data_IF_431154962172
#
_entry.id   IF_431154962172
#
_cell.length_a   1.000
_cell.length_b   1.000
_cell.length_c   1.000
_cell.angle_alpha   90.00
_cell.angle_beta   90.00
_cell.angle_gamma   90.00
#
_symmetry.space_group_name_H-M   'P 1'
#
loop_
_entity.id
_entity.type
_entity.pdbx_description
1 polymer ?
#
# COMPACT_ATOMS: atom_id res chain seq x y z
N UNK A 1 -14.78 -19.03 47.60
CA UNK A 1 -15.92 -18.70 46.39
C UNK A 1 -15.91 -17.57 46.02
N UNK A 2 -16.28 -16.56 44.71
CA UNK A 2 -16.27 -16.11 44.03
C UNK A 2 -16.09 -14.95 45.00
N UNK A 3 -15.50 -13.18 44.68
CA UNK A 3 -15.54 -12.64 43.11
C UNK A 3 -14.51 -11.75 43.05
N UNK A 4 -13.97 -10.59 41.77
CA UNK A 4 -14.56 -10.09 40.99
C UNK A 4 -14.02 -9.61 39.95
N UNK A 5 -13.77 -9.87 38.61
CA UNK A 5 -12.83 -8.99 37.45
C UNK A 5 -13.07 -7.70 37.57
N UNK A 6 -12.38 -6.67 37.00
CA UNK A 6 -12.25 -5.66 36.84
C UNK A 6 -11.10 -5.35 35.38
N UNK A 7 -11.52 -5.25 34.47
CA UNK A 7 -10.70 -5.08 33.40
C UNK A 7 -10.88 -3.31 32.98
N UNK A 8 -9.69 -2.59 33.01
CA UNK A 8 -9.72 -1.29 32.78
C UNK A 8 -8.68 -0.81 31.61
N UNK A 9 -9.50 -0.73 30.77
CA UNK A 9 -9.04 -0.07 29.40
C UNK A 9 -8.19 1.01 29.34
N UNK A 10 -6.78 0.81 29.39
CA UNK A 10 -5.51 2.81 29.77
C UNK A 10 -5.81 2.63 28.36
N UNK A 11 -6.24 4.11 27.74
CA UNK A 11 -6.10 4.84 26.40
C UNK A 11 -4.57 5.95 27.05
N UNK A 12 -3.86 5.45 27.15
CA UNK A 12 -2.92 6.17 27.16
C UNK A 12 -3.35 7.52 25.89
N UNK A 13 -3.08 9.09 27.09
CA UNK A 13 -2.83 9.91 25.84
C UNK A 13 -1.43 10.54 25.19
N UNK A 14 -2.00 10.35 23.56
CA UNK A 14 -0.94 10.67 22.77
C UNK A 14 -0.86 12.16 23.04
N UNK A 15 0.44 13.11 23.06
CA UNK A 15 0.18 14.23 23.32
C UNK A 15 0.56 14.72 21.45
N UNK A 16 0.28 15.39 21.08
CA UNK A 16 0.58 15.88 19.82
C UNK A 16 1.29 17.06 19.56
N UNK A 17 2.90 16.28 18.89
CA UNK A 17 3.91 17.27 18.79
C UNK A 17 3.78 17.96 17.55
N UNK A 18 3.09 19.48 17.57
CA UNK A 18 3.25 20.26 16.22
C UNK A 18 4.36 20.77 15.64
N UNK A 19 4.71 20.17 14.94
CA UNK A 19 5.92 20.34 13.77
C UNK A 19 5.62 21.39 13.01
N UNK A 20 5.65 22.33 13.60
CA UNK A 20 5.53 23.78 12.43
C UNK A 20 7.32 23.85 11.36
N UNK A 21 6.48 23.25 10.22
CA UNK A 21 7.22 23.26 9.10
C UNK A 21 7.68 24.78 8.53
N UNK A 22 8.57 25.08 8.06
CA UNK A 22 8.78 26.64 7.79
C UNK A 22 8.29 26.84 6.60
N UNK A 23 7.68 28.39 6.38
CA UNK A 23 6.92 28.82 5.09
C UNK A 23 8.34 28.84 3.75
N UNK A 24 8.02 27.99 3.20
CA UNK A 24 8.85 28.41 1.54
C UNK A 24 8.18 29.02 0.44
N UNK A 25 8.35 30.45 0.24
CA UNK A 25 8.13 31.01 -0.57
C UNK A 25 8.35 30.32 -1.75
N UNK A 26 7.15 30.53 -3.05
CA UNK A 26 6.79 29.65 -4.06
C UNK A 26 8.11 30.23 -5.23
N UNK A 27 8.74 28.64 -5.36
CA UNK A 27 9.59 28.75 -6.63
C UNK A 27 8.55 28.20 -7.92
N UNK A 28 8.63 29.42 -8.77
CA UNK A 28 8.26 29.30 -10.53
C UNK A 28 8.62 27.73 -11.14
N UNK A 29 7.78 27.07 -10.86
CA UNK A 29 8.02 25.46 -11.82
C UNK A 29 7.18 26.03 -12.81
N UNK A 30 7.02 26.22 -13.83
CA UNK A 30 6.27 25.67 -15.45
C UNK A 30 5.58 24.15 -15.10
N UNK A 31 4.64 24.00 -14.59
CA UNK A 31 3.88 22.91 -14.92
C UNK A 31 3.31 22.74 -15.92
N UNK A 32 3.96 21.63 -17.24
CA UNK A 32 2.96 21.28 -18.21
C UNK A 32 1.46 20.63 -18.07
N UNK A 33 0.41 20.91 -18.74
CA UNK A 33 -0.87 19.72 -18.19
C UNK A 33 -0.91 18.48 -18.19
N UNK A 34 -0.68 18.08 -16.88
CA UNK A 34 -0.26 16.53 -16.19
C UNK A 34 -2.53 16.72 -16.15
N UNK A 35 -2.77 15.33 -16.80
CA UNK A 35 -3.91 15.14 -16.31
C UNK A 35 -3.61 13.91 -14.80
N UNK A 36 -4.59 14.30 -14.00
CA UNK A 36 -4.54 13.41 -12.53
C UNK A 36 -4.48 12.27 -13.14
N UNK A 37 -3.19 11.26 -12.40
CA UNK A 37 -3.41 9.91 -12.27
C UNK A 37 -3.61 9.31 -11.31
N UNK A 38 -4.05 8.18 -11.18
CA UNK A 38 -4.86 6.82 -10.67
C UNK A 38 -6.13 7.41 -9.52
N UNK A 39 -7.09 7.15 -10.05
CA UNK A 39 -8.25 7.07 -9.58
C UNK A 39 -8.21 5.30 -10.21
N UNK A 40 -7.80 4.70 -9.13
CA UNK A 40 -8.25 3.19 -8.46
C UNK A 40 -9.82 3.08 -8.49
N UNK A 41 -10.49 2.20 -9.21
CA UNK A 41 -11.84 2.41 -9.01
C UNK A 41 -12.68 3.69 -9.00
N UNK A 42 -12.97 4.05 -10.19
CA UNK A 42 -14.03 4.64 -9.96
C UNK A 42 -15.88 4.31 -10.20
N UNK A 43 -16.18 4.44 -9.62
CA UNK A 43 -18.01 4.33 -9.40
C UNK A 43 -18.38 5.92 -9.95
N UNK A 44 -19.17 5.51 -10.78
CA UNK A 44 -19.54 6.47 -11.98
C UNK A 44 -19.58 8.10 -11.64
N UNK A 45 -19.07 9.10 -11.45
CA UNK A 45 -18.84 10.62 -11.66
C UNK A 45 -19.63 11.04 -12.34
N UNK A 46 -20.79 10.38 -12.60
CA UNK A 46 -21.85 11.14 -13.77
C UNK A 46 -23.36 12.32 -12.57
N UNK A 47 -22.83 13.07 -12.78
CA UNK A 47 -23.93 14.37 -13.26
C UNK A 47 -23.59 15.70 -12.93
N UNK A 48 -23.64 15.81 -13.51
CA UNK A 48 -23.85 17.23 -14.39
C UNK A 48 -23.71 18.22 -16.00
N UNK A 49 -24.95 18.20 -16.58
CA UNK A 49 -24.96 18.68 -17.88
C UNK A 49 -24.70 17.27 -19.09
N UNK A 50 -26.40 16.69 -19.74
CA UNK A 50 -26.35 16.39 -20.70
C UNK A 50 -26.18 17.19 -21.82
N UNK A 51 -24.98 17.03 -22.53
CA UNK A 51 -25.04 16.64 -24.01
C UNK A 51 -25.11 15.51 -24.36
N UNK A 52 -25.47 15.02 -25.74
CA UNK A 52 -25.47 13.54 -25.92
C UNK A 52 -24.22 13.53 -26.17
N UNK A 53 -23.39 11.87 -25.18
CA UNK A 53 -22.19 11.82 -24.89
C UNK A 53 -22.15 10.76 -26.18
N UNK A 54 -21.19 11.51 -26.93
CA UNK A 54 -20.26 10.71 -28.48
C UNK A 54 -20.17 9.66 -27.66
N UNK A 55 -20.66 8.09 -28.14
CA UNK A 55 -19.73 7.09 -27.58
C UNK A 55 -18.22 7.15 -27.52
N UNK A 56 -17.78 6.97 -26.51
CA UNK A 56 -16.13 6.74 -26.00
C UNK A 56 -15.26 5.63 -27.39
N UNK A 57 -14.84 6.46 -28.17
CA UNK A 57 -14.00 5.38 -28.72
C UNK A 57 -13.53 4.29 -28.54
N UNK A 58 -13.61 3.00 -28.85
CA UNK A 58 -12.66 2.29 -28.19
C UNK A 58 -11.02 2.11 -28.70
N UNK A 59 -10.83 3.15 -27.83
CA UNK A 59 -9.37 3.21 -27.54
C UNK A 59 -8.11 1.93 -28.01
N UNK A 60 -7.55 1.46 -28.61
CA UNK A 60 -6.92 0.49 -29.42
C UNK A 60 -5.44 -0.03 -28.59
N UNK A 61 -4.93 1.60 -27.98
CA UNK A 61 -3.75 1.42 -27.67
C UNK A 61 -3.47 2.80 -26.67
N UNK A 62 -2.71 2.75 -25.52
CA UNK A 62 -2.26 4.10 -24.87
C UNK A 62 -0.45 4.10 -24.48
N UNK A 63 -0.37 4.95 -24.19
CA UNK A 63 1.00 5.01 -23.89
C UNK A 63 1.10 6.20 -22.78
N UNK A 64 1.45 6.28 -21.65
CA UNK A 64 1.42 7.09 -20.86
C UNK A 64 2.89 6.68 -19.96
N UNK A 65 3.34 8.13 -19.96
CA UNK A 65 4.53 8.12 -19.04
C UNK A 65 5.06 9.02 -17.69
N UNK A 66 4.92 8.40 -16.63
CA UNK A 66 5.62 9.37 -15.11
C UNK A 66 6.79 9.45 -15.14
N UNK A 67 7.21 10.67 -14.32
CA UNK A 67 8.35 10.62 -13.42
C UNK A 67 8.43 11.26 -12.34
N UNK A 68 8.92 10.29 -11.13
CA UNK A 68 8.38 11.24 -9.57
C UNK A 68 9.44 11.09 -9.02
N UNK A 69 10.00 12.20 -7.74
CA UNK A 69 11.08 12.70 -7.70
C UNK A 69 10.66 12.50 -6.23
N UNK A 70 10.95 12.20 -4.79
CA UNK A 70 10.32 12.66 -3.80
C UNK A 70 12.13 12.82 -2.98
N UNK A 71 11.96 14.08 -2.30
CA UNK A 71 13.26 14.55 -1.35
C UNK A 71 12.94 14.08 -0.07
N UNK A 72 14.12 14.09 0.76
CA UNK A 72 13.28 13.69 2.06
C UNK A 72 14.46 14.26 3.29
N UNK A 73 14.32 14.66 4.68
CA UNK A 73 15.12 15.08 5.33
C UNK A 73 14.62 15.36 6.80
N UNK A 74 15.93 14.37 7.49
CA UNK A 74 15.68 14.66 8.61
C UNK A 74 16.52 15.46 9.59
N UNK A 75 16.86 15.85 10.69
CA UNK A 75 17.72 16.57 11.42
C UNK A 75 18.75 15.50 12.19
N UNK A 76 19.79 16.25 13.20
CA UNK A 76 19.98 15.20 14.11
C UNK A 76 18.99 14.75 15.15
N UNK A 77 19.05 13.76 15.81
CA UNK A 77 18.24 13.53 17.06
C UNK A 77 19.01 12.53 18.22
N UNK A 78 18.65 12.56 19.39
CA UNK A 78 19.09 11.75 20.19
C UNK A 78 18.88 10.09 19.97
N UNK A 79 19.61 8.99 19.44
CA UNK A 79 19.76 7.80 19.76
C UNK A 79 20.70 6.96 20.67
N UNK A 80 20.13 6.60 22.20
CA UNK A 80 21.08 6.32 23.04
C UNK A 80 21.78 4.76 22.39
N UNK A 81 21.37 3.97 21.81
CA UNK A 81 21.63 3.04 21.13
C UNK A 81 21.38 3.04 19.84
N UNK A 82 22.33 2.25 18.76
CA UNK A 82 21.88 1.57 17.78
C UNK A 82 22.41 0.01 17.20
N UNK A 83 21.43 -0.57 16.69
CA UNK A 83 21.52 -1.93 15.88
C UNK A 83 21.73 -1.58 14.47
N UNK A 84 21.51 -2.73 13.80
CA UNK A 84 21.80 -2.77 12.37
C UNK A 84 20.70 -1.94 11.75
N UNK A 85 19.39 -2.43 11.97
CA UNK A 85 18.36 -2.12 11.40
C UNK A 85 17.69 -0.65 12.49
N UNK A 86 18.62 0.29 12.77
CA UNK A 86 17.88 1.26 12.98
C UNK A 86 17.87 2.31 12.38
N UNK A 87 17.02 3.99 12.61
CA UNK A 87 17.15 5.03 11.95
C UNK A 87 18.23 5.45 12.47
N UNK A 88 19.24 5.98 12.03
CA UNK A 88 20.55 6.93 11.93
C UNK A 88 19.73 8.61 12.55
N UNK A 89 20.87 8.48 13.61
CA UNK A 89 21.09 9.62 14.29
C UNK A 89 21.39 11.06 13.82
N UNK A 90 21.99 10.88 12.72
CA UNK A 90 22.79 11.82 12.01
C UNK A 90 22.00 12.64 11.02
N UNK A 91 21.91 13.92 10.21
CA UNK A 91 21.30 14.38 9.36
C UNK A 91 20.87 13.50 8.10
N UNK A 92 20.10 13.14 7.26
CA UNK A 92 20.32 12.44 6.15
C UNK A 92 19.34 13.61 5.51
N UNK A 93 19.40 13.47 4.33
CA UNK A 93 19.47 14.03 2.87
C UNK A 93 19.19 13.18 1.55
N UNK A 94 18.09 12.45 1.43
CA UNK A 94 17.84 11.13 0.47
C UNK A 94 16.99 11.95 -0.44
N UNK A 95 16.88 11.78 -1.86
CA UNK A 95 16.07 11.34 -2.42
C UNK A 95 16.07 10.27 -3.08
N UNK A 96 14.81 9.89 -3.88
CA UNK A 96 14.40 8.72 -4.64
C UNK A 96 14.10 9.47 -5.90
N UNK A 97 14.17 8.35 -6.98
CA UNK A 97 13.41 8.75 -8.21
C UNK A 97 13.03 7.69 -8.87
N UNK A 98 11.66 7.50 -9.28
CA UNK A 98 11.33 6.36 -10.32
C UNK A 98 10.89 7.02 -11.46
N UNK A 99 10.67 6.42 -12.92
CA UNK A 99 10.26 6.36 -14.12
C UNK A 99 9.73 5.63 -14.65
N UNK A 100 8.41 5.78 -14.84
CA UNK A 100 7.68 4.39 -15.33
C UNK A 100 6.91 5.04 -17.02
N UNK A 101 7.18 3.92 -18.07
CA UNK A 101 6.10 3.63 -18.79
C UNK A 101 4.93 2.60 -18.87
N UNK A 102 4.21 3.33 -19.40
CA UNK A 102 2.99 2.80 -18.99
C UNK A 102 2.04 2.33 -20.40
N UNK A 103 1.97 1.30 -20.96
CA UNK A 103 1.51 0.73 -22.36
C UNK A 103 0.71 -0.28 -22.23
N UNK A 104 -0.56 0.38 -22.60
CA UNK A 104 -1.73 -0.77 -22.84
C UNK A 104 -1.98 -0.50 -24.35
N UNK A 105 -2.12 -1.99 -24.62
CA UNK A 105 -2.86 -2.46 -25.61
C UNK A 105 -4.57 -3.82 -25.57
N UNK A 106 -5.73 -3.03 -26.88
CA UNK A 106 -6.78 -4.06 -26.47
C UNK A 106 -6.52 -5.21 -28.01
N UNK A 107 -6.20 -6.38 -26.75
CA UNK A 107 -5.91 -7.39 -28.60
C UNK A 107 -7.56 -7.86 -28.73
N UNK A 108 -8.33 -7.79 -28.28
CA UNK A 108 -10.03 -7.64 -28.78
C UNK A 108 -10.85 -7.38 -27.47
N UNK A 109 -12.01 -6.98 -27.91
CA UNK A 109 -12.98 -6.36 -27.73
C UNK A 109 -12.84 -6.24 -25.83
N UNK A 110 -13.16 -7.11 -25.27
CA UNK A 110 -13.09 -7.29 -23.36
C UNK A 110 -11.27 -7.52 -23.07
N UNK A 111 -10.70 -8.05 -24.19
CA UNK A 111 -9.04 -8.49 -23.63
C UNK A 111 -8.04 -7.36 -23.80
N UNK A 112 -7.33 -7.08 -22.78
CA UNK A 112 -6.32 -5.76 -22.77
C UNK A 112 -4.86 -6.29 -22.32
N UNK A 113 -3.95 -5.83 -22.87
CA UNK A 113 -2.80 -6.40 -22.01
C UNK A 113 -1.57 -4.63 -21.81
N UNK A 114 -1.13 -5.24 -20.88
CA UNK A 114 -0.55 -3.44 -20.48
C UNK A 114 1.20 -4.20 -19.97
N UNK A 115 2.00 -3.35 -20.44
CA UNK A 115 3.49 -3.58 -20.29
C UNK A 115 4.11 -2.15 -20.03
N UNK A 116 4.48 -2.48 -18.08
CA UNK A 116 5.40 -0.91 -17.80
C UNK A 116 6.71 -1.31 -17.57
N UNK A 117 7.97 -1.39 -17.91
CA UNK A 117 9.35 -0.68 -17.81
C UNK A 117 8.94 0.39 -16.99
N UNK A 118 9.89 -0.08 -15.68
CA UNK A 118 10.36 1.23 -14.71
C UNK A 118 11.32 1.21 -14.31
N UNK A 119 11.78 2.35 -13.81
CA UNK A 119 13.41 2.71 -13.68
C UNK A 119 13.08 3.22 -12.40
N UNK A 120 13.94 2.59 -11.03
CA UNK A 120 13.91 3.15 -9.93
C UNK A 120 14.66 3.08 -9.34
N UNK A 121 15.54 4.24 -8.78
CA UNK A 121 16.72 4.47 -7.63
C UNK A 121 16.69 5.65 -6.60
N UNK A 122 17.78 5.98 -6.14
CA UNK A 122 17.66 6.83 -4.93
C UNK A 122 17.95 6.23 -3.29
N UNK A 123 17.49 6.86 -2.47
CA UNK A 123 17.74 6.02 -1.04
C UNK A 123 16.95 6.72 -0.18
N UNK A 124 16.57 5.76 0.78
CA UNK A 124 15.47 6.28 1.82
C UNK A 124 16.70 6.52 3.44
N UNK A 125 15.92 6.94 4.06
CA UNK A 125 16.38 7.04 5.33
C UNK A 125 17.45 5.89 6.00
N UNK A 126 18.29 5.88 6.04
CA UNK A 126 19.00 4.44 7.01
C UNK A 126 19.18 3.49 6.07
N UNK A 127 18.88 3.16 4.91
CA UNK A 127 18.75 2.77 3.21
C UNK A 127 17.48 1.65 3.78
N UNK A 128 16.26 2.49 3.72
CA UNK A 128 15.26 1.97 4.20
C UNK A 128 15.08 0.95 5.55
N UNK A 129 16.13 1.68 6.99
CA UNK A 129 15.53 1.11 8.09
C UNK A 129 15.59 1.80 9.18
N UNK A 130 14.98 1.32 10.23
CA UNK A 130 14.57 2.09 11.21
C UNK A 130 13.00 2.54 11.56
N UNK A 131 12.44 2.55 10.49
CA UNK A 131 10.95 2.52 10.46
C UNK A 131 9.99 1.72 10.15
N UNK A 132 9.17 1.24 10.62
CA UNK A 132 8.28 0.06 9.76
C UNK A 132 6.98 1.21 9.08
N UNK A 133 6.59 2.51 9.60
CA UNK A 133 5.50 3.51 8.80
C UNK A 133 6.52 4.19 7.81
N UNK A 134 7.23 3.81 6.52
CA UNK A 134 8.74 4.66 5.75
C UNK A 134 7.41 5.87 5.49
N UNK A 135 8.21 6.90 5.56
CA UNK A 135 7.75 8.33 5.12
C UNK A 135 7.83 8.63 3.93
N UNK A 136 8.07 7.27 2.84
CA UNK A 136 7.99 7.99 1.26
C UNK A 136 7.82 5.96 0.69
N UNK A 137 6.56 6.18 0.33
CA UNK A 137 5.72 5.05 -0.75
C UNK A 137 6.48 4.71 -1.82
N UNK A 138 6.98 5.72 -2.49
CA UNK A 138 7.53 6.05 -3.64
C UNK A 138 9.18 4.61 -3.68
N UNK A 139 9.85 4.95 -3.02
CA UNK A 139 11.06 4.35 -2.82
C UNK A 139 10.49 2.46 -3.02
N UNK A 140 10.70 1.89 -3.67
CA UNK A 140 11.15 0.13 -3.26
C UNK A 140 12.21 0.14 -1.96
N UNK A 141 11.87 -1.38 -1.40
CA UNK A 141 12.67 -1.44 0.02
C UNK A 141 14.02 -2.11 -0.77
N UNK A 142 14.94 -1.15 -1.30
CA UNK A 142 16.24 -1.53 -2.05
C UNK A 142 17.00 0.23 -1.57
N UNK A 143 17.96 -0.03 -0.42
CA UNK A 143 19.05 1.03 -0.47
C UNK A 143 19.97 1.62 -1.58
N UNK A 144 19.58 1.32 -3.20
CA UNK A 144 20.45 1.55 -4.16
C UNK A 144 20.59 2.46 -5.09
N UNK A 145 21.09 3.32 -4.63
CA UNK A 145 21.28 4.64 -5.36
C UNK A 145 21.30 4.46 -6.72
N UNK A 146 21.85 3.72 -7.24
CA UNK A 146 21.79 3.06 -8.97
C UNK A 146 20.67 2.78 -9.67
N UNK A 147 20.24 3.36 -10.30
CA UNK A 147 18.94 3.26 -11.26
C UNK A 147 19.35 2.05 -11.98
N UNK A 148 18.18 1.28 -11.52
CA UNK A 148 17.97 -0.17 -12.76
C UNK A 148 17.11 -0.29 -13.51
N UNK A 149 16.75 -0.60 -14.72
CA UNK A 149 15.73 -1.09 -15.07
C UNK A 149 14.45 -2.39 -14.26
N UNK A 150 13.60 -2.68 -14.52
CA UNK A 150 13.06 -3.76 -14.43
C UNK A 150 11.23 -3.98 -15.04
N UNK A 151 10.54 -5.00 -14.87
CA UNK A 151 9.26 -4.71 -15.18
C UNK A 151 8.45 -4.56 -14.35
N UNK A 152 8.12 -3.44 -13.83
CA UNK A 152 6.53 -3.30 -13.00
C UNK A 152 5.51 -4.37 -13.10
N UNK A 153 5.13 -3.91 -14.56
CA UNK A 153 3.78 -4.82 -14.64
C UNK A 153 3.73 -5.49 -16.17
N UNK A 154 3.34 -6.67 -16.17
CA UNK A 154 3.32 -7.59 -17.54
C UNK A 154 1.82 -8.38 -17.18
N UNK A 155 0.73 -8.12 -17.80
CA UNK A 155 -0.64 -8.99 -17.70
C UNK A 155 -1.26 -8.88 -18.97
N UNK A 156 -2.18 -9.89 -18.44
CA UNK A 156 -3.49 -9.85 -19.80
C UNK A 156 -4.66 -9.50 -18.44
N UNK A 157 -5.79 -9.08 -18.97
CA UNK A 157 -6.83 -9.00 -18.11
C UNK A 157 -8.01 -9.07 -19.16
N UNK A 158 -9.09 -9.73 -19.07
CA UNK A 158 -10.16 -10.18 -19.95
C UNK A 158 -11.64 -9.98 -18.73
N UNK A 159 -12.49 -9.11 -19.35
CA UNK A 159 -14.07 -8.84 -18.99
C UNK A 159 -14.86 -10.35 -19.51
N UNK A 160 -15.67 -10.98 -18.60
CA UNK A 160 -16.38 -11.36 -19.21
C UNK A 160 -18.12 -10.64 -18.31
N UNK A 161 -18.50 -10.16 -19.50
CA UNK A 161 -19.96 -9.77 -18.82
C UNK A 161 -20.98 -9.98 -18.97
N UNK A 162 -21.93 -9.54 -18.00
CA UNK A 162 -23.47 -10.17 -17.84
C UNK A 162 -24.19 -9.03 -17.95
N UNK A 163 -25.14 -8.82 -18.61
CA UNK A 163 -26.37 -8.31 -19.43
C UNK A 163 -25.68 -7.26 -20.59
N UNK A 164 -26.54 -6.57 -20.81
CA UNK A 164 -26.40 -5.24 -22.28
C UNK A 164 -26.01 -3.89 -21.43
N UNK A 165 -26.10 -4.19 -20.21
CA UNK A 165 -25.19 -2.57 -19.47
C UNK A 165 -23.93 -2.42 -20.02
N UNK A 166 -23.30 -1.44 -20.30
CA UNK A 166 -22.00 -1.13 -20.20
C UNK A 166 -21.29 0.26 -19.21
N UNK A 167 -20.54 0.70 -18.35
CA UNK A 167 -19.97 1.82 -18.12
C UNK A 167 -19.07 2.38 -18.74
N UNK A 168 -18.84 3.35 -19.26
CA UNK A 168 -17.37 4.05 -20.07
C UNK A 168 -16.46 4.73 -19.44
N UNK A 169 -15.15 4.30 -19.92
CA UNK A 169 -13.97 4.46 -18.48
C UNK A 169 -12.77 5.80 -19.75
N UNK A 170 -12.52 6.67 -19.02
CA UNK A 170 -11.40 7.09 -19.79
C UNK A 170 -9.93 6.76 -20.00
N UNK A 171 -8.85 7.27 -20.79
CA UNK A 171 -8.17 6.17 -21.01
C UNK A 171 -6.87 7.17 -20.11
N UNK A 172 -6.43 6.44 -18.80
CA UNK A 172 -5.57 6.62 -18.09
C UNK A 172 -4.22 5.62 -18.01
N UNK A 173 -3.36 6.15 -16.83
CA UNK A 173 -2.71 4.78 -16.84
C UNK A 173 -2.97 3.01 -16.17
N UNK A 174 -2.46 2.34 -17.35
CA UNK A 174 -2.95 1.02 -17.04
C UNK A 174 -4.73 0.90 -17.12
N UNK A 175 -5.42 1.73 -18.10
CA UNK A 175 -6.76 1.58 -18.47
C UNK A 175 -6.98 2.49 -19.69
N UNK A 176 -7.35 1.62 -20.70
CA UNK A 176 -7.99 1.85 -21.95
C UNK A 176 -9.15 2.61 -22.10
N UNK A 177 -9.26 3.98 -23.04
CA UNK A 177 -10.71 4.11 -22.86
C UNK A 177 -11.89 3.35 -23.47
N UNK A 178 -12.62 3.46 -23.48
CA UNK A 178 -13.95 2.99 -23.95
C UNK A 178 -15.10 1.97 -23.17
N UNK A 179 -15.89 1.20 -23.65
CA UNK A 179 -17.11 0.61 -22.88
C UNK A 179 -16.44 -0.66 -22.12
N UNK A 180 -17.12 -1.10 -21.19
CA UNK A 180 -16.88 -2.66 -20.65
C UNK A 180 -18.03 -2.60 -19.69
N UNK A 181 -18.58 -4.29 -19.80
CA UNK A 181 -19.94 -4.29 -18.91
C UNK A 181 -19.78 -4.08 -17.36
N UNK A 182 -20.71 -3.14 -17.53
CA UNK A 182 -21.11 -2.69 -15.76
C UNK A 182 -21.29 -4.21 -14.55
N UNK A 183 -22.18 -4.97 -15.15
CA UNK A 183 -21.89 -6.37 -14.60
C UNK A 183 -20.94 -7.11 -15.53
N UNK A 184 -20.04 -7.61 -14.51
CA UNK A 184 -18.42 -8.98 -15.39
C UNK A 184 -17.87 -9.15 -13.85
N UNK A 185 -17.52 -10.52 -14.75
CA UNK A 185 -16.18 -10.76 -14.14
C UNK A 185 -14.88 -10.68 -14.80
N UNK A 186 -13.92 -10.04 -14.30
CA UNK A 186 -12.80 -10.27 -14.51
C UNK A 186 -12.13 -10.98 -14.46
N UNK A 187 -10.69 -11.64 -15.27
CA UNK A 187 -9.60 -12.16 -14.66
C UNK A 187 -8.55 -11.47 -15.11
N UNK A 188 -7.43 -11.48 -14.45
CA UNK A 188 -5.99 -10.38 -15.19
C UNK A 188 -5.11 -11.84 -14.23
N UNK A 189 -4.23 -11.83 -15.12
CA UNK A 189 -2.71 -12.58 -15.01
C UNK A 189 -1.80 -12.16 -15.40
N UNK A 190 -0.76 -12.22 -14.83
CA UNK A 190 0.86 -11.73 -14.92
C UNK A 190 1.59 -11.17 -14.02
N UNK A 191 2.29 -9.77 -14.38
CA UNK A 191 2.63 -9.52 -12.83
C UNK A 191 2.39 -8.41 -13.06
N UNK A 192 2.04 -7.84 -11.92
CA UNK A 192 1.46 -6.62 -10.90
C UNK A 192 1.74 -6.76 -9.72
N UNK A 193 1.01 -5.67 -9.04
CA UNK A 193 1.03 -4.91 -7.32
C UNK A 193 -0.63 -5.60 -7.03
N UNK A 194 -0.41 -6.80 -6.40
CA UNK A 194 -1.79 -6.73 -5.27
C UNK A 194 -2.34 -5.47 -5.12
N UNK A 195 -1.80 -4.56 -4.74
CA UNK A 195 -2.02 -2.92 -4.52
C UNK A 195 -2.69 -2.42 -5.74
N UNK A 196 -2.55 -2.97 -6.58
CA UNK A 196 -3.43 -2.11 -8.18
C UNK A 196 -4.94 -2.57 -8.37
N UNK A 197 -5.10 -3.28 -7.39
CA UNK A 197 -6.84 -4.23 -7.10
C UNK A 197 -7.07 -4.29 -6.19
N UNK A 198 -6.55 -4.40 -4.47
CA UNK A 198 -6.85 -4.40 -3.51
C UNK A 198 -6.79 -2.96 -2.78
N UNK A 199 -7.30 -3.29 -1.73
CA UNK A 199 -7.22 -1.66 -0.44
C UNK A 199 -7.32 -0.73 -1.04
N UNK A 200 -7.79 -0.34 -2.46
CA UNK A 200 -8.04 0.89 -2.84
C UNK A 200 -8.70 2.47 -2.36
N UNK A 201 -7.85 3.42 -2.24
CA UNK A 201 -9.20 4.57 -1.44
C UNK A 201 -8.24 5.92 -2.90
N UNK A 202 -9.86 6.58 -2.80
CA UNK A 202 -9.66 7.15 -3.69
C UNK A 202 -9.17 8.79 -3.16
N UNK A 203 -8.97 8.64 -1.99
CA UNK A 203 -7.82 10.32 -0.70
C UNK A 203 -6.98 9.60 -0.36
N UNK A 204 -6.67 8.31 -0.19
CA UNK A 204 -4.99 7.90 0.35
C UNK A 204 -4.97 6.47 -0.32
N UNK A 205 -4.27 6.78 -2.00
CA UNK A 205 -3.56 5.16 -2.47
C UNK A 205 -2.53 5.28 -2.86
N UNK A 206 -2.31 6.70 -4.06
CA UNK A 206 -0.88 7.08 -4.52
C UNK A 206 0.12 7.43 -4.08
N UNK A 207 1.36 7.21 -3.70
CA UNK A 207 2.26 7.78 -2.86
C UNK A 207 2.64 9.23 -3.53
N UNK A 208 2.36 9.08 -4.92
CA UNK A 208 3.26 10.24 -5.73
C UNK A 208 2.20 11.47 -6.19
N UNK A 209 1.28 11.70 -5.79
CA UNK A 209 -0.08 12.47 -5.69
C UNK A 209 -0.79 12.56 -4.61
N UNK A 210 -0.57 11.98 -3.89
CA UNK A 210 -1.51 12.10 -2.30
C UNK A 210 -0.35 11.66 -1.38
N UNK A 211 -0.54 10.99 -0.39
CA UNK A 211 0.18 11.12 0.55
C UNK A 211 1.16 9.77 0.74
N UNK A 212 2.65 10.39 1.04
CA UNK A 212 3.38 9.21 1.03
C UNK A 212 4.30 8.26 2.07
N UNK A 213 3.37 8.68 3.16
CA UNK A 213 3.34 7.50 4.41
C UNK A 213 2.99 6.13 3.92
N UNK A 214 3.93 4.91 4.13
CA UNK A 214 3.66 4.03 3.45
C UNK A 214 2.22 3.13 4.50
N UNK A 215 2.01 3.28 5.95
CA UNK A 215 0.59 3.26 6.46
C UNK A 215 -0.20 4.10 6.25
N UNK A 216 -0.50 5.14 5.37
CA UNK A 216 -1.25 6.20 4.90
C UNK A 216 -1.78 5.57 3.80
N UNK A 217 -0.83 5.37 2.70
CA UNK A 217 -1.09 5.11 1.64
C UNK A 217 -1.70 3.54 1.32
N UNK A 218 -1.44 2.81 2.27
CA UNK A 218 -1.88 1.53 1.98
C UNK A 218 -1.86 0.96 3.82
N UNK A 219 -2.63 -0.42 3.81
CA UNK A 219 -3.19 -1.20 5.00
C UNK A 219 -1.85 -1.57 5.39
N UNK A 220 -0.92 -0.87 6.05
CA UNK A 220 0.43 -1.11 6.41
C UNK A 220 0.37 -2.75 7.42
N UNK A 221 -0.93 -3.13 8.07
CA UNK A 221 -0.67 -4.48 8.92
C UNK A 221 -1.50 -5.67 7.87
N UNK A 222 -1.32 -5.14 6.02
CA UNK A 222 -1.57 -6.40 5.26
C UNK A 222 -0.25 -6.83 4.52
N UNK A 223 0.56 -7.76 5.12
CA UNK A 223 1.73 -8.11 4.37
C UNK A 223 1.72 -8.72 3.15
N UNK A 224 1.68 -7.78 2.13
CA UNK A 224 1.17 -7.84 0.63
C UNK A 224 1.86 -9.04 0.03
N UNK A 225 2.04 -9.77 -0.19
CA UNK A 225 2.54 -11.27 -1.84
C UNK A 225 3.42 -10.00 -2.77
N UNK A 226 4.62 -9.91 -2.38
CA UNK A 226 5.32 -9.54 -3.50
C UNK A 226 7.12 -9.38 -3.02
N UNK A 227 8.09 -9.13 -4.14
CA UNK A 227 9.02 -8.70 -3.84
C UNK A 227 9.84 -7.70 -4.10
N UNK A 228 10.38 -7.61 -3.17
CA UNK A 228 11.36 -6.38 -2.28
C UNK A 228 11.00 -4.73 -3.35
N UNK A 229 10.03 -5.07 -4.35
CA UNK A 229 9.93 -3.75 -5.41
C UNK A 229 8.63 -3.80 -5.19
N UNK A 230 7.72 -4.69 -4.57
CA UNK A 230 6.30 -3.93 -4.23
C UNK A 230 5.52 -5.09 -5.63
N UNK A 231 5.94 -6.04 -6.40
CA UNK A 231 5.66 -6.66 -7.34
C UNK A 231 5.92 -8.07 -7.07
N UNK A 232 4.46 -9.02 -7.59
CA UNK A 232 4.40 -10.51 -8.09
C UNK A 232 4.34 -11.06 -9.14
N UNK A 233 4.04 -12.27 -9.11
CA UNK A 233 3.04 -13.18 -10.63
C UNK A 233 2.18 -13.65 -9.85
N UNK A 234 0.95 -13.25 -10.34
CA UNK A 234 -0.41 -14.22 -9.84
C UNK A 234 -1.51 -14.13 -10.73
N UNK A 235 -2.15 -14.37 -9.89
CA UNK A 235 -3.81 -13.83 -10.81
C UNK A 235 -5.17 -13.23 -9.58
N UNK A 236 -5.49 -12.37 -10.44
CA UNK A 236 -6.89 -11.57 -9.79
C UNK A 236 -8.24 -11.70 -10.77
N UNK A 237 -8.89 -12.17 -9.64
CA UNK A 237 -10.28 -12.57 -9.96
C UNK A 237 -11.32 -11.43 -9.50
N UNK A 238 -12.00 -10.94 -10.40
CA UNK A 238 -13.20 -9.64 -9.82
C UNK A 238 -14.30 -10.27 -10.51
N UNK A 239 -15.31 -9.83 -9.75
CA UNK A 239 -16.76 -10.09 -9.59
C UNK A 239 -17.40 -8.56 -9.51
N UNK A 240 -18.19 -7.88 -10.26
CA UNK A 240 -18.39 -6.39 -10.52
C UNK A 240 -19.73 -6.62 -10.61
N UNK A 241 -20.73 -5.55 -10.04
CA UNK A 241 -21.60 -5.12 -10.21
C UNK A 241 -21.96 -3.41 -9.95
N UNK A 242 -22.98 -3.08 -10.04
CA UNK A 242 -23.14 -1.55 -9.67
C UNK A 242 -22.75 -0.96 -8.75
N UNK A 243 -23.57 -1.85 -7.20
CA UNK A 243 -22.94 -1.26 -6.43
C UNK A 243 -21.98 -2.26 -4.79
N UNK A 244 -21.24 -3.39 -5.82
CA UNK A 244 -20.76 -4.16 -4.94
C UNK A 244 -19.50 -4.45 -5.86
N UNK A 245 -18.49 -4.87 -5.62
CA UNK A 245 -17.15 -5.76 -5.95
C UNK A 245 -16.76 -6.94 -5.34
N UNK A 246 -16.32 -7.94 -5.87
CA UNK A 246 -16.30 -9.51 -4.65
C UNK A 246 -14.83 -9.50 -5.48
N UNK A 247 -13.47 -9.38 -4.85
CA UNK A 247 -12.17 -9.86 -5.56
C UNK A 247 -11.19 -11.13 -4.94
N UNK A 248 -10.70 -11.80 -5.42
CA UNK A 248 -9.83 -12.54 -4.86
C UNK A 248 -8.66 -12.71 -5.74
N UNK A 249 -7.30 -12.59 -5.13
CA UNK A 249 -6.13 -12.55 -5.47
C UNK A 249 -5.07 -13.74 -4.93
N UNK A 250 -4.30 -14.07 -5.97
CA UNK A 250 -3.43 -15.18 -5.51
C UNK A 250 -2.20 -14.74 -6.21
N UNK A 251 -1.00 -14.51 -5.00
CA UNK A 251 0.18 -13.87 -5.41
C UNK A 251 1.53 -14.90 -5.02
N UNK A 252 2.90 -15.16 -5.94
CA UNK A 252 3.62 -15.56 -5.41
C UNK A 252 4.49 -14.93 -3.93
N UNK A 253 4.99 -15.48 -3.25
CA UNK A 253 5.91 -14.80 -2.28
C UNK A 253 7.14 -15.33 -2.34
N UNK A 254 8.04 -14.06 -1.58
CA UNK A 254 9.46 -13.94 -2.45
C UNK A 254 10.17 -15.37 -1.71
N UNK A 255 11.38 -15.83 -1.43
CA UNK A 255 11.92 -16.72 -0.92
C UNK A 255 12.33 -16.79 0.21
N UNK A 256 12.74 -15.45 0.39
CA UNK A 256 12.94 -14.99 2.18
C UNK A 256 12.36 -13.50 1.85
N UNK A 257 12.59 -13.57 3.39
CA UNK A 257 11.44 -11.64 3.70
C UNK A 257 12.43 -10.80 2.34
N UNK A 258 11.20 -9.47 2.51
CA UNK A 258 11.81 -8.35 1.67
C UNK A 258 13.26 -8.91 0.33
N UNK A 259 12.82 -10.76 -0.06
CA UNK A 259 13.63 -10.48 -1.63
C UNK A 259 13.35 -10.36 -2.78
N UNK A 260 14.14 -10.38 -3.83
CA UNK A 260 13.02 -10.10 -5.33
C UNK A 260 13.21 -11.69 -5.82
N UNK A 261 13.86 -12.87 -5.59
CA UNK A 261 13.56 -13.75 -6.21
C UNK A 261 12.25 -14.75 -5.17
N UNK A 262 11.13 -14.83 -6.11
CA UNK A 262 9.92 -16.00 -5.46
C UNK A 262 10.64 -17.35 -5.23
N UNK A 263 9.81 -17.66 -4.16
CA UNK A 263 9.96 -19.31 -4.02
C UNK A 263 9.53 -20.06 -5.08
N UNK A 264 9.64 -20.95 -5.22
CA UNK A 264 9.04 -22.40 -6.62
C UNK A 264 8.07 -23.13 -6.28
N UNK A 265 7.79 -23.01 -4.52
CA UNK A 265 6.87 -23.84 -3.92
C UNK A 265 5.51 -22.82 -4.01
N UNK A 266 4.96 -22.98 -5.37
CA UNK A 266 3.72 -21.74 -5.79
C UNK A 266 2.38 -22.62 -5.35
N UNK A 267 2.47 -24.06 -5.04
CA UNK A 267 0.67 -24.73 -4.18
C UNK A 267 1.21 -24.56 -2.63
N UNK A 268 2.81 -24.65 -2.26
CA UNK A 268 3.06 -24.39 -0.55
C UNK A 268 2.83 -22.89 0.00
N UNK A 269 3.97 -22.17 -0.62
CA UNK A 269 4.22 -21.01 -0.54
C UNK A 269 3.78 -19.44 -1.33
N UNK A 270 2.22 -19.36 -1.32
CA UNK A 270 1.77 -18.07 -2.04
C UNK A 270 1.17 -17.47 -1.07
N UNK A 271 0.69 -16.01 -1.69
CA UNK A 271 -0.20 -15.51 -0.27
C UNK A 271 -1.78 -15.66 -1.20
N UNK A 272 -3.13 -15.89 -0.32
CA UNK A 272 -4.44 -15.67 -0.92
C UNK A 272 -4.96 -14.54 -0.55
N UNK A 273 -5.57 -13.35 -1.41
CA UNK A 273 -6.01 -12.36 -0.95
C UNK A 273 -7.79 -12.22 -1.23
N UNK A 274 -8.64 -11.45 -0.23
CA UNK A 274 -9.88 -11.14 -0.57
C UNK A 274 -10.20 -9.82 -0.17
N UNK A 275 -11.00 -8.95 -0.69
CA UNK A 275 -11.47 -8.23 -0.83
C UNK A 275 -13.09 -8.14 -1.11
N UNK A 276 -14.07 -7.44 0.28
CA UNK A 276 -15.52 -7.42 -0.59
C UNK A 276 -15.57 -5.27 -0.21
N UNK A 277 -16.12 -4.85 -1.46
CA UNK A 277 -16.23 -3.82 -1.50
C UNK A 277 -17.55 -3.48 -1.83
N UNK A 278 -17.94 -2.56 -0.86
CA UNK A 278 -19.76 -2.07 -1.24
C UNK A 278 -19.18 -0.75 -1.91
N UNK A 279 -20.05 -0.29 -2.57
CA UNK A 279 -20.33 1.39 -2.60
C UNK A 279 -21.30 1.79 -2.40
N UNK A 280 -22.08 3.01 -1.63
CA UNK A 280 -22.87 3.86 -1.45
C UNK A 280 -23.35 5.50 -1.65
N UNK A 281 -24.22 5.85 -1.45
CA UNK A 281 -24.42 7.42 -1.74
C UNK A 281 -24.68 7.87 -0.51
N UNK A 282 -24.48 8.95 -0.30
CA UNK A 282 -25.36 9.91 1.02
C UNK A 282 -26.02 10.93 0.55
N UNK A 283 -26.60 11.44 0.29
CA UNK A 283 -27.34 12.21 -0.77
C UNK A 283 -27.45 12.38 -1.96
N UNK A 284 -26.36 13.43 -2.25
CA UNK A 284 -25.55 13.23 -3.92
C UNK A 284 -23.95 12.60 -3.21
N UNK A 285 -23.44 12.36 -2.53
CA UNK A 285 -22.00 12.23 -2.25
C UNK A 285 -21.30 10.82 -2.17
N UNK A 286 -20.77 10.13 -2.80
CA UNK A 286 -20.56 8.89 -3.36
C UNK A 286 -19.09 8.36 -2.06
N UNK A 287 -19.73 7.69 -1.57
CA UNK A 287 -18.58 6.35 -0.22
C UNK A 287 -18.72 5.41 -0.95
N UNK A 288 -17.32 4.19 -0.01
CA UNK A 288 -17.51 3.09 -0.04
C UNK A 288 -17.06 2.62 1.10
N UNK A 289 -16.46 1.23 1.09
CA UNK A 289 -16.27 0.27 1.99
C UNK A 289 -15.98 -0.71 1.72
N UNK A 290 -14.64 -1.29 2.07
CA UNK A 290 -13.56 -2.35 1.78
C UNK A 290 -13.36 -3.15 2.92
N UNK A 291 -14.00 -4.56 2.69
CA UNK A 291 -13.27 -5.67 4.30
C UNK A 291 -11.94 -6.45 3.39
N UNK A 292 -10.89 -6.35 3.74
CA UNK A 292 -9.92 -7.01 3.12
C UNK A 292 -9.48 -7.92 4.10
N UNK A 293 -9.23 -9.20 3.35
CA UNK A 293 -8.71 -10.35 4.40
C UNK A 293 -7.62 -11.07 3.65
N UNK A 294 -6.66 -11.44 3.99
CA UNK A 294 -5.55 -12.30 3.67
C UNK A 294 -4.59 -13.41 4.29
N UNK A 295 -4.21 -14.63 3.51
CA UNK A 295 -3.65 -15.61 4.18
C UNK A 295 -2.06 -15.72 3.47
N UNK A 296 -0.61 -15.47 4.09
CA UNK A 296 -0.03 -15.68 3.35
C UNK A 296 0.46 -17.36 3.94
N UNK A 297 1.20 -17.89 3.28
CA UNK A 297 1.69 -19.60 3.50
C UNK A 297 3.32 -18.77 2.68
N UNK A 298 4.50 -18.70 3.80
CA UNK A 298 6.40 -18.87 3.21
C UNK A 298 7.28 -20.08 4.01
N UNK A 299 7.83 -19.40 3.89
CA UNK A 299 9.24 -19.87 4.13
C UNK A 299 9.55 -19.33 5.82
N UNK A 300 8.48 -19.24 6.71
CA UNK A 300 8.55 -18.38 7.76
C UNK A 300 8.99 -18.45 9.29
N UNK A 301 9.39 -17.77 10.15
CA UNK A 301 9.30 -17.79 11.59
C UNK A 301 8.19 -17.72 11.81
N UNK A 302 8.55 -17.73 13.92
CA UNK A 302 7.37 -17.22 14.45
C UNK A 302 8.14 -16.50 15.72
N UNK A 303 7.79 -15.55 15.66
CA UNK A 303 8.44 -14.60 17.07
C UNK A 303 9.09 -15.17 18.29
N UNK A 304 8.18 -16.20 18.73
CA UNK A 304 7.61 -17.11 19.98
C UNK A 304 9.07 -18.37 19.72
N UNK A 305 8.78 -19.22 18.67
CA UNK A 305 10.11 -19.93 18.63
C UNK A 305 11.17 -19.45 18.83
N UNK A 306 11.62 -18.22 17.65
CA UNK A 306 12.81 -17.50 17.85
C UNK A 306 13.32 -16.82 18.92
N UNK A 307 12.66 -16.35 20.00
CA UNK A 307 12.87 -16.18 21.75
C UNK A 307 13.37 -17.80 22.18
N UNK A 308 12.51 -18.68 22.04
CA UNK A 308 12.49 -19.82 22.47
C UNK A 308 14.12 -20.54 22.21
N UNK A 309 14.22 -20.29 21.41
CA UNK A 309 15.52 -20.96 20.70
C UNK A 309 17.08 -19.92 21.34
N UNK A 310 16.65 -18.69 21.23
CA UNK A 310 17.54 -18.03 21.50
C UNK A 310 17.87 -18.45 23.39
N UNK A 311 16.84 -18.20 24.20
CA UNK A 311 17.19 -18.58 25.44
C UNK A 311 17.65 -20.09 25.66
N UNK A 312 17.46 -20.98 24.66
CA UNK A 312 18.30 -22.05 24.86
C UNK A 312 19.79 -22.15 24.68
N UNK A 313 20.03 -21.57 23.44
CA UNK A 313 21.50 -21.23 23.09
C UNK A 313 22.00 -20.12 23.90
N UNK A 314 21.77 -19.53 24.54
CA UNK A 314 22.37 -18.07 24.63
C UNK A 314 22.47 -17.02 24.19
N UNK A 315 22.10 -16.88 23.25
CA UNK A 315 21.94 -16.16 21.95
C UNK A 315 20.84 -14.98 21.95
N UNK A 316 21.11 -13.68 20.79
CA UNK A 316 19.87 -12.92 20.72
C UNK A 316 19.22 -13.72 19.80
N UNK A 317 17.66 -13.94 19.85
CA UNK A 317 16.70 -14.72 18.92
C UNK A 317 16.83 -14.28 17.72
N UNK A 318 16.91 -15.16 16.37
CA UNK A 318 17.14 -15.06 14.83
C UNK A 318 15.62 -15.80 14.43
N UNK A 319 14.97 -14.88 13.88
CA UNK A 319 13.71 -15.64 13.26
C UNK A 319 13.98 -16.44 12.08
N UNK A 320 15.62 -16.39 11.43
CA UNK A 320 15.91 -17.21 10.57
C UNK A 320 16.05 -18.40 10.59
N UNK A 321 16.42 -18.95 11.63
CA UNK A 321 17.02 -19.95 12.13
C UNK A 321 15.86 -21.06 12.64
N UNK A 322 14.38 -20.24 12.53
CA UNK A 322 13.21 -21.32 12.73
C UNK A 322 12.30 -21.07 11.35
N UNK A 323 12.46 -20.48 10.52
CA UNK A 323 11.76 -20.65 9.35
C UNK A 323 11.35 -22.40 8.54
N UNK A 324 10.11 -22.16 8.68
CA UNK A 324 9.70 -23.35 7.99
C UNK A 324 8.90 -22.95 6.93
N UNK A 325 8.66 -23.87 5.88
CA UNK A 325 7.85 -23.47 4.25
C UNK A 325 6.57 -23.85 4.80
N UNK A 326 5.10 -23.06 3.93
CA UNK A 326 3.65 -23.57 4.50
C UNK A 326 3.80 -22.60 5.97
N UNK A 327 4.32 -21.95 6.67
CA UNK A 327 4.28 -21.24 7.71
C UNK A 327 3.49 -20.60 7.35
N UNK A 328 1.76 -19.97 7.91
CA UNK A 328 1.03 -18.56 7.94
C UNK A 328 0.70 -18.14 8.66
N UNK A 329 0.96 -16.58 8.05
CA UNK A 329 0.47 -15.64 8.66
C UNK A 329 -1.04 -15.38 8.10
N UNK A 330 -2.01 -14.57 8.65
CA UNK A 330 -2.81 -13.99 8.08
C UNK A 330 -3.16 -12.43 8.80
N UNK A 331 -4.21 -12.03 8.12
CA UNK A 331 -4.76 -10.53 8.66
C UNK A 331 -6.65 -10.08 8.23
N UNK A 332 -6.70 -9.06 8.30
CA UNK A 332 -7.58 -8.26 8.09
C UNK A 332 -7.69 -6.98 7.96
N UNK A 333 -8.16 -6.26 6.98
CA UNK A 333 -8.02 -4.75 7.27
C UNK A 333 -9.27 -4.47 6.81
N UNK A 334 -9.77 -2.88 7.41
CA UNK A 334 -10.80 -2.35 6.92
C UNK A 334 -10.46 -0.50 6.16
N UNK A 335 -11.13 -0.26 5.17
CA UNK A 335 -10.79 0.70 4.45
C UNK A 335 -11.97 1.27 4.16
N UNK A 336 -12.64 2.37 4.51
CA UNK A 336 -13.58 3.52 4.18
C UNK A 336 -13.02 4.81 3.63
N UNK A 337 -14.14 5.29 2.45
CA UNK A 337 -13.96 6.69 2.00
C UNK A 337 -15.54 7.37 2.11
N UNK A 338 -15.85 8.36 2.38
CA UNK A 338 -17.03 9.39 1.95
C UNK A 338 -16.22 10.69 1.44
N UNK A 339 -17.37 11.34 0.30
CA UNK A 339 -17.56 12.44 -0.10
C UNK A 339 -18.06 13.28 1.23
N UNK A 340 -17.40 13.98 1.63
CA UNK A 340 -18.68 14.69 2.64
C UNK A 340 -19.21 16.26 2.08
N UNK A 341 -18.40 16.99 1.06
CA UNK A 341 -19.04 17.83 -0.05
C UNK A 341 -17.84 17.22 -1.42
N UNK A 342 -18.55 18.23 -2.58
CA UNK A 342 -17.70 18.15 -3.36
C UNK A 342 -16.27 18.56 -3.72
N UNK A 343 -16.27 19.79 -2.65
CA UNK A 343 -14.83 19.96 -2.38
C UNK A 343 -13.83 19.17 -1.24
N UNK A 344 -15.13 17.96 -0.74
CA UNK A 344 -14.25 17.46 1.19
C UNK A 344 -14.76 16.22 1.20
N UNK A 345 -13.42 15.20 1.13
CA UNK A 345 -13.58 13.62 1.36
C UNK A 345 -13.02 13.33 2.66
N UNK A 346 -13.03 12.62 3.28
CA UNK A 346 -12.59 11.61 4.74
C UNK A 346 -12.38 10.27 3.92
N UNK A 347 -11.25 9.55 4.53
CA UNK A 347 -10.95 8.02 4.50
C UNK A 347 -10.41 7.48 6.03
N UNK A 348 -10.66 6.28 6.13
CA UNK A 348 -9.93 5.70 7.03
C UNK A 348 -9.58 4.19 6.80
N UNK A 349 -8.63 3.79 7.41
CA UNK A 349 -7.85 2.57 7.48
C UNK A 349 -7.98 1.64 8.41
N UNK A 350 -8.23 0.54 9.20
CA UNK A 350 -7.87 0.31 10.39
C UNK A 350 -7.29 -1.57 9.38
N UNK A 351 -6.33 -1.73 10.54
CA UNK A 351 -5.12 -3.12 9.82
C UNK A 351 -5.07 -3.76 11.08
N UNK A 352 -4.73 -5.41 10.74
CA UNK A 352 -4.75 -5.88 11.89
C UNK A 352 -4.07 -7.22 11.16
N UNK A 353 -2.99 -8.29 11.78
CA UNK A 353 -2.33 -9.60 11.49
C UNK A 353 -1.75 -10.11 12.87
N UNK A 354 -1.51 -11.85 12.42
CA UNK A 354 -1.65 -12.69 14.05
C UNK A 354 -0.73 -11.64 14.40
N UNK A 355 0.44 -11.11 14.13
CA UNK A 355 2.21 -10.33 15.06
C UNK A 355 2.64 -11.69 16.08
N UNK A 356 2.50 -12.45 15.30
CA UNK A 356 3.25 -13.85 15.90
C UNK A 356 4.56 -14.58 14.83
N UNK A 357 4.01 -14.19 13.43
CA UNK A 357 4.75 -14.64 12.20
C UNK A 357 5.43 -13.68 11.86
N UNK A 358 6.03 -13.77 11.46
CA UNK A 358 7.50 -13.08 10.66
C UNK A 358 7.43 -12.17 9.59
N UNK A 359 7.46 -10.67 9.55
CA UNK A 359 7.03 -9.29 8.59
C UNK A 359 8.00 -9.95 7.21
N UNK A 360 7.31 -10.64 6.39
CA UNK A 360 7.84 -10.90 5.28
C UNK A 360 7.93 -10.28 3.70
N UNK A 361 6.79 -9.52 3.38
CA UNK A 361 6.88 -8.61 1.94
C UNK A 361 6.48 -7.18 1.93
N UNK A 362 5.73 -6.59 2.79
CA UNK A 362 5.66 -5.44 2.88
C UNK A 362 6.24 -4.69 3.91
N UNK A 363 6.13 -4.44 5.27
CA UNK A 363 6.64 -3.65 6.39
C UNK A 363 6.36 -4.40 7.94
N UNK A 364 7.08 -4.42 8.78
CA UNK A 364 7.07 -4.40 9.62
C UNK A 364 6.38 -3.91 10.90
N UNK A 365 4.78 -3.91 10.35
CA UNK A 365 3.14 -3.28 11.01
C UNK A 365 2.27 -4.29 11.44
N UNK A 366 2.00 -5.11 12.56
CA UNK A 366 0.33 -5.94 12.85
C UNK A 366 -0.68 -4.85 13.04
N UNK A 367 -0.67 -3.88 13.36
CA UNK A 367 -1.64 -3.47 13.85
C UNK A 367 -1.45 -1.84 12.81
N UNK A 368 -2.61 -0.83 13.01
CA UNK A 368 -2.52 0.00 11.67
C UNK A 368 -3.94 0.56 12.57
N UNK A 369 -3.94 1.79 12.93
CA UNK A 369 -5.29 3.21 12.49
C UNK A 369 -4.71 4.09 11.91
N UNK A 370 -5.29 4.43 10.55
CA UNK A 370 -5.05 5.78 9.90
C UNK A 370 -6.26 6.53 9.17
N UNK A 371 -6.49 7.71 8.99
CA UNK A 371 -7.01 8.30 8.57
C UNK A 371 -7.05 9.75 8.19
N UNK A 372 -7.63 10.11 7.07
CA UNK A 372 -7.38 11.85 6.98
C UNK A 372 -8.38 12.14 6.20
N UNK A 373 -8.11 13.79 5.52
CA UNK A 373 -9.47 14.80 4.93
C UNK A 373 -8.52 15.19 4.14
N UNK A 374 -9.10 15.05 2.59
CA UNK A 374 -8.55 15.96 1.44
C UNK A 374 -9.24 16.93 1.12
N UNK A 375 -9.04 18.36 0.54
CA UNK A 375 -9.86 18.72 0.23
C UNK A 375 -8.97 19.83 -1.15
N UNK A 376 -10.14 19.96 -1.43
CA UNK A 376 -10.04 20.79 -3.19
C UNK A 376 -9.52 21.81 -3.18
N UNK A 377 -8.76 22.86 -4.39
CA UNK A 377 -8.71 24.00 -4.20
C UNK A 377 -9.61 24.86 -4.96
N UNK A 378 -10.61 24.76 -5.16
CA UNK A 378 -11.42 25.05 -5.51
C UNK A 378 -11.90 26.22 -5.52
N UNK A 379 -12.12 26.52 -3.41
CA UNK A 379 -12.83 27.46 -3.26
C UNK A 379 -11.32 28.55 -3.20
N UNK A 380 -10.29 28.17 -3.17
CA UNK A 380 -8.96 29.29 -3.49
C UNK A 380 -8.59 29.88 -4.70
N UNK A 381 -9.45 29.09 -6.04
CA UNK A 381 -9.61 29.12 -7.68
C UNK A 381 -8.36 28.65 -8.15
N UNK A 382 -7.87 27.51 -7.25
CA UNK A 382 -6.87 26.88 -7.95
C UNK A 382 -7.28 25.17 -7.75
N UNK A 383 -7.73 24.71 -9.12
CA UNK A 383 -8.88 23.82 -8.69
C UNK A 383 -7.90 22.53 -9.07
N UNK A 384 -6.44 22.66 -9.46
CA UNK A 384 -5.62 21.37 -9.49
C UNK A 384 -4.64 21.11 -8.54
N UNK A 385 -5.19 21.82 -7.23
CA UNK A 385 -4.89 22.19 -5.89
C UNK A 385 -5.33 21.39 -4.99
N UNK A 386 -4.45 20.37 -4.02
CA UNK A 386 -5.53 20.25 -3.12
C UNK A 386 -4.67 20.29 -2.24
N UNK A 387 -5.41 20.43 -0.63
CA UNK A 387 -4.88 20.50 0.70
C UNK A 387 -5.13 19.17 1.32
N UNK A 388 -4.40 18.19 2.01
CA UNK A 388 -4.63 16.93 2.76
C UNK A 388 -4.16 16.68 4.01
N UNK A 389 -4.59 15.98 5.09
CA UNK A 389 -3.59 16.12 6.43
C UNK A 389 -4.25 14.51 6.70
N UNK A 390 -3.18 13.63 7.09
CA UNK A 390 -3.88 12.38 7.91
C UNK A 390 -3.27 12.11 9.03
N UNK A 391 -3.42 11.48 10.22
CA UNK A 391 -3.10 10.65 10.70
C UNK A 391 -3.16 9.35 11.41
N UNK A 392 -1.81 8.91 11.61
CA UNK A 392 -1.40 7.27 11.28
C UNK A 392 -0.81 6.91 13.23
N UNK A 393 -1.30 5.82 13.16
CA UNK A 393 -1.27 5.44 14.62
C UNK A 393 -0.64 3.97 13.95
N UNK A 394 0.80 3.29 13.85
CA UNK A 394 1.22 1.71 13.37
C UNK A 394 1.36 1.17 14.54
N UNK A 395 1.70 0.13 14.78
CA UNK A 395 2.15 -0.32 15.97
C UNK A 395 2.77 -2.04 15.59
N UNK A 396 3.22 -2.87 16.63
CA UNK A 396 3.74 -4.31 16.74
C UNK A 396 3.02 -5.07 17.78
N UNK A 397 2.58 -6.50 17.46
CA UNK A 397 2.33 -7.07 18.91
C UNK A 397 3.32 -7.16 20.03
N UNK A 398 2.48 -7.71 21.10
CA UNK A 398 3.55 -7.95 22.32
C UNK A 398 4.55 -8.52 22.05
N UNK A 399 4.49 -9.97 21.28
CA UNK A 399 5.88 -10.98 21.25
C UNK A 399 6.46 -10.18 19.76
N UNK A 400 6.00 -9.93 19.10
CA UNK A 400 6.95 -9.40 17.94
C UNK A 400 8.07 -8.05 18.94
N UNK A 401 7.43 -7.01 19.58
CA UNK A 401 8.14 -6.04 20.43
C UNK A 401 9.13 -6.70 21.68
N UNK A 402 8.75 -8.17 21.79
CA UNK A 402 9.12 -8.68 22.70
C UNK A 402 10.62 -9.37 22.09
N UNK A 403 10.76 -9.82 21.01
CA UNK A 403 11.81 -10.57 20.04
C UNK A 403 13.03 -8.97 19.76
N UNK A 404 12.14 -7.81 19.44
CA UNK A 404 12.93 -6.89 18.92
C UNK A 404 13.69 -6.51 20.28
N UNK A 405 13.05 -6.14 21.28
CA UNK A 405 13.45 -5.94 22.48
C UNK A 405 14.86 -7.02 23.25
N UNK A 406 15.07 -7.96 23.05
CA UNK A 406 15.90 -9.07 22.71
C UNK A 406 16.96 -8.84 22.19
N UNK A 407 16.91 -8.28 21.33
CA UNK A 407 18.03 -7.73 20.11
C UNK A 407 18.01 -9.02 19.10
N UNK A 408 16.82 -9.66 19.15
CA UNK A 408 16.33 -9.99 17.31
C UNK A 408 16.02 -9.15 16.07
N UNK A 409 16.11 -9.21 15.19
CA UNK A 409 16.13 -8.25 13.78
C UNK A 409 14.89 -8.44 13.09
N UNK A 410 13.63 -7.86 12.61
CA UNK A 410 12.83 -8.15 11.44
C UNK A 410 13.80 -7.47 9.97
N UNK A 411 13.14 -7.67 9.51
CA UNK A 411 14.03 -7.44 7.67
C UNK A 411 14.24 -5.39 7.78
N UNK A 412 13.41 -4.25 8.31
CA UNK A 412 13.75 -3.12 8.52
C UNK A 412 13.61 -2.29 9.67
N UNK A 413 13.73 -3.65 10.68
CA UNK A 413 13.92 -2.76 12.28
C UNK A 413 14.41 -3.93 13.43
N UNK A 414 15.08 -2.95 14.38
CA UNK A 414 16.09 -3.93 14.68
C UNK A 414 17.00 -2.95 15.43
N UNK A 415 17.19 -2.78 16.89
CA UNK A 415 18.05 -1.42 17.79
C UNK A 415 18.87 -1.99 18.97
N UNK A 416 18.17 -3.55 18.84
CA UNK A 416 19.07 -4.04 20.08
C UNK A 416 18.84 -3.68 21.81
N UNK A 417 17.11 -2.79 22.07
CA UNK A 417 16.89 -2.58 22.81
C UNK A 417 15.65 -1.58 23.09
N UNK A 418 14.28 -1.87 21.79
CA UNK A 418 13.52 -1.32 21.66
C UNK A 418 12.32 -1.18 23.36
N UNK A 419 12.68 0.20 23.74
CA UNK A 419 11.29 0.68 24.42
C UNK A 419 10.73 0.96 23.67
N UNK A 420 9.54 -0.18 23.36
CA UNK A 420 8.39 0.09 22.18
C UNK A 420 7.37 1.66 22.56
N UNK A 421 6.65 2.01 21.49
CA UNK A 421 5.62 2.59 21.51
C UNK A 421 5.30 2.15 20.30
N UNK A 422 4.34 2.68 19.73
CA UNK A 422 3.55 3.01 18.64
C UNK A 422 4.24 3.98 17.50
N UNK A 423 4.21 3.83 16.36
CA UNK A 423 4.62 4.86 15.79
C UNK A 423 3.72 5.61 15.01
N UNK A 424 3.51 6.48 15.32
CA UNK A 424 2.54 7.56 15.02
C UNK A 424 3.36 9.07 13.86
N UNK A 425 2.67 9.72 13.37
CA UNK A 425 2.39 10.54 12.10
C UNK A 425 1.25 11.09 11.49
#
# INVERSE_FOLDING_TARGET
>A
MRALRKSTWAIFPCLPYLVLGPFVAPALLHSQEQNPPAQGGEIPRQQENKQPEASVENQRWNLFWQATSIGQYHGTFNSPYKGPFSLQDYPERDVSLTTTLFFGIRLDQNTQFYFNPEIAGGRGFSGVNGLANSSNGELPRVASATPKPYIARLYLTHDFGFGSKKESFESEENQLAGERPETRYTITVGRFTLTDFFDNNRYSHDPRTQFMGWAVMYNGGWDYPADVRGYTWGWVHEFHTANWSFRYGSGAMPRVANGLRFDRRILENRGDVWEQEHRHTFGTHPGAIRLLEYVNHADAGTYAEAIQLGKQTGTAPDITATRRPGTMKYGFGINAEQEITKDIGFFTRLGWNDGKTESFAFTAIDRLASGGISVTGNRWRRPQDTVATAFTAAGLSAVHAAYLALGGNDFLIGDGKLKYGPECS
#
